data_IF_317191873218
#
_entry.id   IF_317191873218
#
_cell.length_a   1.000
_cell.length_b   1.000
_cell.length_c   1.000
_cell.angle_alpha   90.00
_cell.angle_beta   90.00
_cell.angle_gamma   90.00
#
_symmetry.space_group_name_H-M   'P 1'
#
loop_
_entity.id
_entity.type
_entity.pdbx_description
1 polymer ?
#
# COMPACT_ATOMS: atom_id res chain seq x y z
N UNK A 1 5.60 -32.49 -15.74
CA UNK A 1 6.92 -32.48 -14.84
C UNK A 1 6.43 -32.13 -13.23
N UNK A 2 6.38 -32.80 -11.94
CA UNK A 2 5.96 -31.94 -11.15
C UNK A 2 7.17 -31.91 -10.22
N UNK A 3 7.31 -30.02 -10.13
CA UNK A 3 8.28 -29.81 -9.07
C UNK A 3 8.15 -29.32 -7.72
N UNK A 4 8.99 -29.87 -6.53
CA UNK A 4 8.93 -28.87 -5.36
C UNK A 4 9.01 -27.73 -5.16
N UNK A 5 8.81 -26.82 -4.47
CA UNK A 5 8.85 -25.28 -4.02
C UNK A 5 9.27 -25.23 -2.79
N UNK A 6 10.34 -24.68 -2.55
CA UNK A 6 11.06 -24.76 -1.31
C UNK A 6 11.10 -23.22 -0.97
N UNK A 7 10.91 -22.82 0.68
CA UNK A 7 11.28 -21.51 0.96
C UNK A 7 12.57 -22.44 2.11
N UNK A 8 13.53 -20.71 1.97
CA UNK A 8 15.33 -20.98 2.54
C UNK A 8 15.97 -22.75 2.08
N UNK A 9 15.97 -23.14 0.88
CA UNK A 9 15.77 -24.51 0.72
C UNK A 9 15.65 -25.95 1.38
N UNK A 10 14.55 -25.62 2.30
CA UNK A 10 14.58 -26.55 3.59
C UNK A 10 12.55 -26.46 4.00
N UNK A 11 12.22 -25.44 3.58
CA UNK A 11 10.61 -25.87 4.23
C UNK A 11 9.66 -26.01 2.48
N UNK A 12 9.03 -26.99 2.28
CA UNK A 12 8.08 -27.41 1.24
C UNK A 12 7.15 -26.45 1.21
N UNK A 13 6.82 -25.91 0.42
CA UNK A 13 5.61 -25.05 0.22
C UNK A 13 4.17 -25.08 -0.48
N UNK A 14 4.71 -25.58 -1.67
CA UNK A 14 3.70 -26.33 -2.35
C UNK A 14 4.35 -27.68 -3.43
N UNK A 15 4.00 -27.92 -4.61
CA UNK A 15 3.87 -28.91 -5.78
C UNK A 15 3.56 -27.77 -6.74
N UNK A 16 4.49 -28.07 -7.74
CA UNK A 16 3.75 -27.57 -8.76
C UNK A 16 3.81 -28.28 -9.89
N UNK A 17 2.88 -28.39 -10.71
CA UNK A 17 2.50 -29.82 -11.90
C UNK A 17 2.94 -28.93 -13.20
N UNK A 18 3.73 -28.57 -13.22
CA UNK A 18 4.27 -28.09 -14.96
C UNK A 18 3.36 -27.79 -16.03
N UNK A 19 2.86 -27.49 -16.62
CA UNK A 19 1.80 -26.93 -17.90
C UNK A 19 2.91 -26.70 -19.56
N UNK A 20 3.61 -25.50 -18.72
CA UNK A 20 4.24 -25.03 -19.98
C UNK A 20 5.70 -24.11 -19.33
N UNK A 21 6.93 -24.08 -20.22
CA UNK A 21 8.07 -23.23 -19.80
C UNK A 21 8.06 -22.68 -21.10
N UNK A 22 8.06 -21.21 -21.39
CA UNK A 22 8.72 -20.33 -22.40
C UNK A 22 9.48 -19.25 -21.93
N UNK A 23 10.03 -18.93 -22.60
CA UNK A 23 10.61 -17.24 -22.93
C UNK A 23 10.20 -15.86 -23.11
N UNK A 24 9.88 -15.28 -22.39
CA UNK A 24 8.58 -14.07 -22.07
C UNK A 24 9.72 -13.51 -23.36
N UNK A 25 9.02 -12.66 -23.54
CA UNK A 25 9.48 -11.17 -24.06
C UNK A 25 9.23 -9.98 -23.37
N UNK A 26 10.20 -10.11 -22.76
CA UNK A 26 10.28 -8.70 -21.38
C UNK A 26 10.12 -7.14 -22.08
N UNK A 27 10.51 -6.93 -22.80
CA UNK A 27 10.45 -5.35 -23.41
C UNK A 27 8.59 -5.28 -24.02
N UNK A 28 8.16 -6.20 -24.27
CA UNK A 28 6.88 -6.07 -24.30
C UNK A 28 5.90 -6.44 -23.42
N UNK A 29 6.52 -6.80 -21.88
CA UNK A 29 6.13 -6.81 -20.38
C UNK A 29 6.12 -5.50 -20.34
N UNK A 30 7.47 -5.10 -19.96
CA UNK A 30 7.50 -3.74 -19.89
C UNK A 30 6.75 -2.43 -20.17
N UNK A 31 6.62 -2.56 -21.33
CA UNK A 31 6.04 -1.70 -22.10
C UNK A 31 4.70 -1.90 -21.53
N UNK A 32 3.39 -2.95 -22.33
CA UNK A 32 2.50 -3.32 -21.91
C UNK A 32 2.00 -3.34 -20.26
N UNK A 33 2.65 -3.34 -19.65
CA UNK A 33 2.53 -3.86 -18.20
C UNK A 33 3.03 -2.48 -17.11
N UNK A 34 3.80 -2.13 -17.45
CA UNK A 34 4.83 -1.34 -16.97
C UNK A 34 4.85 0.14 -17.31
N UNK A 35 4.36 0.58 -17.98
CA UNK A 35 4.67 1.93 -19.18
C UNK A 35 6.07 2.36 -19.74
N UNK A 36 6.88 1.05 -19.95
CA UNK A 36 8.08 0.67 -20.51
C UNK A 36 9.51 2.13 -20.27
N UNK A 37 9.20 2.63 -19.12
CA UNK A 37 10.23 3.91 -18.37
C UNK A 37 11.14 2.44 -17.71
N UNK A 38 12.48 2.53 -18.06
CA UNK A 38 13.18 1.87 -17.56
C UNK A 38 13.76 1.76 -16.32
N UNK A 39 13.18 3.57 -15.71
CA UNK A 39 13.42 3.42 -13.94
C UNK A 39 12.22 2.90 -13.16
N UNK A 40 11.57 2.36 -13.92
CA UNK A 40 10.36 2.10 -13.39
C UNK A 40 11.07 0.26 -12.41
N UNK A 41 10.52 0.49 -10.87
CA UNK A 41 10.74 -0.72 -10.21
C UNK A 41 10.30 -1.71 -10.77
N UNK A 42 9.19 -2.12 -11.45
CA UNK A 42 8.89 -3.25 -12.05
C UNK A 42 9.79 -3.91 -13.04
N UNK A 43 10.23 -2.96 -13.96
CA UNK A 43 10.91 -3.31 -14.96
C UNK A 43 12.34 -2.92 -14.18
N UNK A 44 13.03 -2.31 -13.57
CA UNK A 44 14.08 -2.72 -12.88
C UNK A 44 13.93 -4.05 -12.67
N UNK A 45 13.72 -4.57 -12.02
CA UNK A 45 13.09 -6.26 -11.14
C UNK A 45 13.11 -7.02 -12.29
N UNK A 46 12.37 -6.93 -13.60
CA UNK A 46 11.65 -7.83 -14.25
C UNK A 46 13.11 -8.50 -15.55
N UNK A 47 14.25 -6.94 -15.58
CA UNK A 47 15.20 -7.28 -16.45
C UNK A 47 16.82 -7.93 -15.23
N UNK A 48 16.62 -7.38 -14.40
CA UNK A 48 18.18 -7.46 -13.83
C UNK A 48 17.83 -8.58 -12.08
N UNK A 49 16.52 -9.30 -12.09
CA UNK A 49 16.18 -9.68 -10.69
C UNK A 49 15.84 -11.41 -11.50
N UNK A 50 14.63 -11.11 -11.81
CA UNK A 50 13.83 -12.14 -12.26
C UNK A 50 14.53 -12.59 -13.46
N UNK A 51 13.79 -13.97 -13.31
CA UNK A 51 14.90 -15.05 -14.43
C UNK A 51 14.11 -15.02 -15.86
N UNK A 52 14.47 -15.62 -16.57
CA UNK A 52 14.67 -15.41 -18.06
C UNK A 52 13.53 -16.31 -18.94
N UNK A 53 13.10 -16.88 -17.95
CA UNK A 53 12.15 -18.49 -18.40
C UNK A 53 10.81 -18.36 -17.15
N UNK A 54 9.54 -18.14 -17.86
CA UNK A 54 8.72 -18.12 -16.72
C UNK A 54 7.93 -19.77 -17.25
N UNK A 55 7.24 -20.37 -15.70
CA UNK A 55 7.21 -22.09 -15.90
C UNK A 55 5.65 -21.91 -15.74
N UNK A 56 4.78 -21.97 -16.27
CA UNK A 56 3.06 -21.95 -16.08
C UNK A 56 3.18 -23.53 -15.43
N UNK A 57 1.74 -23.36 -14.64
CA UNK A 57 1.05 -24.73 -13.98
C UNK A 57 -0.11 -24.44 -12.83
N UNK A 58 -0.23 -25.60 -12.52
CA UNK A 58 -0.75 -25.65 -11.15
C UNK A 58 -0.86 -25.97 -10.00
N UNK A 59 -1.11 -25.43 -8.85
CA UNK A 59 -0.14 -25.14 -8.00
C UNK A 59 -1.19 -26.63 -6.39
N UNK A 60 -0.46 -27.52 -5.66
CA UNK A 60 -1.15 -28.31 -4.91
C UNK A 60 -0.49 -27.39 -3.17
N UNK A 61 -1.34 -26.58 -2.86
CA UNK A 61 -0.51 -26.34 -1.49
C UNK A 61 0.13 -27.26 -0.42
N UNK A 62 1.09 -26.90 -0.10
CA UNK A 62 1.62 -27.71 1.61
C UNK A 62 1.43 -26.86 2.63
N UNK A 63 1.90 -25.80 2.24
CA UNK A 63 1.58 -24.50 3.78
C UNK A 63 1.85 -22.98 3.38
N UNK A 64 1.36 -21.96 3.81
CA UNK A 64 2.04 -21.01 3.41
C UNK A 64 3.17 -20.53 3.71
N UNK A 65 3.92 -19.61 3.56
CA UNK A 65 5.82 -19.14 3.79
C UNK A 65 5.50 -18.80 5.37
N UNK A 66 6.44 -19.14 6.16
CA UNK A 66 6.71 -19.36 7.24
C UNK A 66 7.52 -17.43 7.55
N UNK A 67 6.15 -17.36 8.52
CA UNK A 67 6.39 -15.91 8.78
C UNK A 67 6.52 -15.69 10.53
N UNK A 68 7.28 -15.16 11.28
CA UNK A 68 7.47 -15.63 12.50
C UNK A 68 7.30 -14.03 13.17
N UNK A 69 7.15 -13.04 12.44
CA UNK A 69 7.03 -11.63 12.82
C UNK A 69 5.60 -11.57 12.61
N UNK A 70 4.53 -10.89 13.57
CA UNK A 70 3.00 -10.44 13.62
C UNK A 70 1.81 -12.16 13.38
N UNK A 71 2.18 -12.86 14.05
CA UNK A 71 1.66 -14.15 13.52
C UNK A 71 -0.07 -13.83 13.27
N UNK A 72 -0.11 -12.98 14.62
CA UNK A 72 -1.72 -13.07 15.08
C UNK A 72 -2.55 -11.95 13.87
N UNK A 73 -1.55 -11.24 12.87
CA UNK A 73 -1.82 -10.06 12.08
C UNK A 73 -2.42 -10.47 10.81
N UNK A 74 -1.45 -11.12 10.39
CA UNK A 74 -1.37 -11.82 9.41
C UNK A 74 -2.67 -12.73 8.55
N UNK A 75 -3.71 -12.31 8.17
CA UNK A 75 -4.97 -13.01 8.32
C UNK A 75 -5.00 -13.63 6.76
N UNK A 76 -5.78 -14.61 6.55
CA UNK A 76 -5.77 -15.46 5.48
C UNK A 76 -7.31 -14.84 5.08
N UNK A 77 -7.72 -14.65 3.68
CA UNK A 77 -8.88 -14.38 2.55
C UNK A 77 -10.15 -14.77 4.10
N UNK A 78 -9.94 -16.00 4.88
CA UNK A 78 -10.85 -17.08 5.00
C UNK A 78 -10.92 -16.57 6.36
N UNK A 79 -9.85 -16.28 7.25
CA UNK A 79 -10.27 -15.59 8.47
C UNK A 79 -10.53 -14.74 8.79
N UNK A 80 -9.60 -13.58 7.87
CA UNK A 80 -10.67 -12.24 7.46
C UNK A 80 -12.36 -11.63 7.88
N UNK A 81 -12.59 -12.75 6.06
CA UNK A 81 -13.93 -13.15 6.46
C UNK A 81 -14.36 -13.66 7.66
N UNK A 82 -14.00 -14.60 8.25
CA UNK A 82 -14.49 -14.74 9.67
C UNK A 82 -14.63 -13.69 10.56
N UNK A 83 -13.50 -12.99 10.63
CA UNK A 83 -13.12 -11.41 11.47
C UNK A 83 -14.59 -10.53 11.18
N UNK A 84 -15.08 -10.64 10.29
CA UNK A 84 -15.48 -9.65 9.75
C UNK A 84 -17.61 -10.31 9.89
N UNK A 85 -17.60 -11.93 9.94
CA UNK A 85 -19.00 -12.46 10.20
C UNK A 85 -18.61 -11.82 12.08
N UNK A 86 -17.98 -12.87 12.83
CA UNK A 86 -17.55 -12.76 13.94
C UNK A 86 -18.18 -11.27 14.35
N UNK A 87 -18.02 -9.93 13.87
CA UNK A 87 -19.04 -8.49 14.73
C UNK A 87 -19.51 -7.73 13.77
N UNK A 88 -20.33 -9.06 12.79
CA UNK A 88 -21.49 -9.03 11.79
C UNK A 88 -20.89 -7.75 11.10
N UNK A 89 -20.10 -7.46 10.46
CA UNK A 89 -19.58 -6.26 9.62
C UNK A 89 -20.18 -6.95 8.32
N UNK A 90 -21.09 -6.73 7.65
CA UNK A 90 -21.55 -6.67 6.14
C UNK A 90 -20.83 -5.69 5.15
N UNK A 91 -20.71 -4.56 5.41
CA UNK A 91 -19.95 -3.72 4.82
C UNK A 91 -18.40 -3.23 5.42
N UNK A 92 -17.63 -3.12 4.61
CA UNK A 92 -16.05 -2.78 5.32
C UNK A 92 -15.31 -2.20 3.64
N UNK A 93 -14.85 -0.80 4.40
CA UNK A 93 -13.96 -0.21 3.12
C UNK A 93 -12.46 -0.51 3.73
N UNK A 94 -11.84 -1.03 2.51
CA UNK A 94 -10.32 -1.29 2.53
C UNK A 94 -9.64 -0.31 2.02
N UNK A 95 -8.20 -0.07 3.10
CA UNK A 95 -7.46 1.07 2.96
C UNK A 95 -6.27 0.24 2.35
N UNK A 96 -5.77 0.44 1.14
CA UNK A 96 -4.03 -0.37 0.78
C UNK A 96 -3.06 1.23 1.47
N UNK A 97 -1.96 0.34 2.03
CA UNK A 97 -0.81 1.67 2.33
C UNK A 97 0.50 0.86 2.01
N UNK A 98 1.62 1.82 1.35
CA UNK A 98 2.91 0.88 1.97
C UNK A 98 3.54 2.02 2.63
N UNK A 99 3.19 2.79 3.20
CA UNK A 99 3.60 3.97 4.01
C UNK A 99 3.00 4.43 5.39
N UNK A 100 3.63 4.71 6.07
CA UNK A 100 3.18 5.32 7.51
C UNK A 100 1.76 6.29 7.70
N UNK A 101 1.04 6.05 8.32
CA UNK A 101 -0.15 6.61 8.42
C UNK A 101 -0.14 8.23 8.90
N UNK A 102 -0.99 8.64 8.99
CA UNK A 102 -0.35 10.15 9.34
C UNK A 102 -2.02 10.70 9.29
N UNK A 103 -2.58 12.07 9.86
CA UNK A 103 -3.74 12.59 10.24
C UNK A 103 -4.45 12.76 8.84
N UNK A 104 -3.86 12.86 7.90
CA UNK A 104 -4.93 12.97 6.32
C UNK A 104 -5.50 11.68 6.21
N UNK A 105 -4.54 10.53 6.69
CA UNK A 105 -4.96 9.14 6.36
C UNK A 105 -6.25 8.67 6.99
N UNK A 106 -6.13 9.07 8.62
CA UNK A 106 -7.16 8.71 9.37
C UNK A 106 -8.31 9.49 8.92
N UNK A 107 -8.14 10.29 9.19
CA UNK A 107 -9.55 11.56 8.15
C UNK A 107 -9.89 11.11 6.97
N UNK A 108 -9.11 10.88 6.04
CA UNK A 108 -9.45 10.14 4.72
C UNK A 108 -10.36 8.67 4.95
N UNK A 109 -10.06 7.75 5.71
CA UNK A 109 -10.58 6.37 6.26
C UNK A 109 -11.95 6.33 6.98
N UNK A 110 -11.76 7.48 7.87
CA UNK A 110 -13.05 7.71 8.58
C UNK A 110 -13.98 8.18 7.59
N UNK A 111 -13.46 9.60 6.82
CA UNK A 111 -14.68 9.75 5.91
C UNK A 111 -15.42 8.64 4.63
N UNK A 112 -14.50 7.98 4.26
CA UNK A 112 -14.12 6.66 3.60
C UNK A 112 -15.88 5.79 4.17
N UNK A 113 -15.25 5.28 5.44
CA UNK A 113 -16.42 4.59 6.32
C UNK A 113 -17.93 5.00 6.49
N UNK A 114 -17.77 6.41 6.41
CA UNK A 114 -19.08 7.25 6.53
C UNK A 114 -19.65 7.43 5.53
N UNK A 115 -19.20 7.64 4.58
CA UNK A 115 -20.00 7.78 3.11
C UNK A 115 -20.35 6.45 2.45
N UNK A 116 -19.22 5.20 2.91
CA UNK A 116 -19.91 4.05 2.71
C UNK A 116 -20.52 3.22 3.63
N UNK A 117 -21.26 3.79 4.51
CA UNK A 117 -21.60 3.10 5.77
C UNK A 117 -21.41 1.85 6.12
N UNK A 118 -19.53 1.88 6.21
CA UNK A 118 -18.66 0.72 6.89
C UNK A 118 -17.70 0.88 7.77
N UNK A 119 -17.13 -0.79 7.50
CA UNK A 119 -16.16 -0.60 8.65
C UNK A 119 -15.28 -0.26 8.12
N UNK A 120 -13.69 0.23 8.89
CA UNK A 120 -12.68 0.31 8.26
C UNK A 120 -11.56 -0.79 8.66
N UNK A 121 -11.32 -1.58 7.19
CA UNK A 121 -10.01 -2.39 6.93
C UNK A 121 -8.79 -1.42 6.99
N UNK A 122 -7.39 -1.06 8.07
CA UNK A 122 -6.72 -0.63 7.68
C UNK A 122 -5.34 -1.89 7.01
N UNK A 123 -5.33 -2.08 5.90
CA UNK A 123 -4.82 -3.22 5.05
C UNK A 123 -3.38 -3.38 4.27
N UNK A 124 -2.62 -2.74 5.32
CA UNK A 124 -1.10 -2.65 4.73
C UNK A 124 -0.25 -3.74 4.19
N UNK A 125 0.53 -3.36 3.31
CA UNK A 125 1.52 -4.28 2.76
C UNK A 125 2.48 -4.44 3.79
N UNK A 126 3.05 -5.39 3.81
CA UNK A 126 3.84 -5.82 4.28
C UNK A 126 5.33 -7.44 3.72
N UNK A 127 5.01 -7.58 2.46
CA UNK A 127 5.79 -8.00 1.39
C UNK A 127 6.76 -6.88 0.80
N UNK A 128 7.34 -7.41 -0.84
CA UNK A 128 7.39 -5.85 -1.07
C UNK A 128 6.71 -4.97 -0.95
N UNK A 129 7.87 -3.82 -1.35
CA UNK A 129 7.40 -2.01 -1.43
C UNK A 129 7.92 -1.75 -2.15
N UNK A 130 8.52 -0.56 -1.97
CA UNK A 130 9.01 0.34 -3.32
C UNK A 130 10.49 0.38 -2.59
N UNK A 131 11.49 0.24 -3.38
CA UNK A 131 12.58 0.17 -2.90
C UNK A 131 13.00 2.16 -2.48
N UNK A 132 13.47 1.94 -1.09
CA UNK A 132 13.33 2.95 0.12
C UNK A 132 12.62 3.41 0.96
N UNK A 133 11.59 2.76 0.98
CA UNK A 133 10.29 2.98 1.83
C UNK A 133 10.87 2.16 3.45
N UNK A 134 10.02 2.91 3.68
CA UNK A 134 10.19 2.74 5.33
C UNK A 134 10.12 1.07 5.60
N UNK A 135 10.65 0.35 6.38
CA UNK A 135 10.61 -0.98 6.75
C UNK A 135 9.33 -1.61 7.20
N UNK A 136 8.68 -2.70 7.15
CA UNK A 136 7.24 -2.92 7.29
C UNK A 136 7.29 -3.04 9.19
N UNK A 137 8.37 -3.19 9.50
CA UNK A 137 8.26 -3.62 11.37
C UNK A 137 7.63 -2.10 11.90
N UNK A 138 8.57 -0.88 11.37
CA UNK A 138 8.60 0.66 12.16
C UNK A 138 7.03 0.84 11.56
N UNK A 139 6.46 0.39 10.19
CA UNK A 139 5.11 0.82 9.47
C UNK A 139 3.91 -0.11 10.49
N UNK A 140 4.26 -1.33 10.65
CA UNK A 140 2.92 -1.75 11.55
C UNK A 140 2.96 -1.47 13.14
N UNK A 141 4.51 -1.14 13.57
CA UNK A 141 4.24 -0.33 14.62
C UNK A 141 3.25 1.40 14.85
N UNK A 142 4.08 2.01 14.10
CA UNK A 142 2.86 2.86 13.20
C UNK A 142 1.43 2.83 13.16
N UNK A 143 1.05 1.78 12.66
CA UNK A 143 -0.08 0.91 12.30
C UNK A 143 -0.75 0.92 13.56
N UNK A 144 -0.38 0.21 14.68
CA UNK A 144 -0.76 -0.35 15.57
C UNK A 144 -1.28 0.72 16.71
N UNK A 145 -0.45 1.77 16.38
CA UNK A 145 -0.52 3.47 17.35
C UNK A 145 -1.37 3.84 16.42
N UNK A 146 -1.51 4.32 15.16
CA UNK A 146 -2.71 4.86 14.61
C UNK A 146 -4.20 4.37 14.80
N UNK A 147 -4.33 3.30 14.83
CA UNK A 147 -5.54 2.54 15.08
C UNK A 147 -6.17 2.81 16.12
N UNK A 148 -5.70 3.01 17.60
CA UNK A 148 -5.96 4.23 18.36
C UNK A 148 -6.51 5.28 18.59
N UNK A 149 -6.51 5.90 17.14
CA UNK A 149 -7.32 6.71 17.01
C UNK A 149 -8.44 6.96 16.20
N UNK A 150 -8.82 5.62 16.26
CA UNK A 150 -10.06 5.59 15.91
C UNK A 150 -11.24 5.40 16.61
N UNK A 151 -12.30 6.03 16.78
CA UNK A 151 -13.91 5.39 17.23
C UNK A 151 -13.80 3.93 17.57
N UNK A 152 -13.84 3.60 18.89
CA UNK A 152 -14.14 1.83 19.14
C UNK A 152 -14.56 1.05 18.45
N UNK A 153 -14.06 0.05 18.05
CA UNK A 153 -15.07 -0.88 17.18
C UNK A 153 -15.12 -0.44 15.59
N UNK A 154 -14.37 0.65 15.12
CA UNK A 154 -15.20 0.88 14.26
C UNK A 154 -13.70 0.59 12.67
N UNK A 155 -12.38 -0.22 13.13
CA UNK A 155 -11.95 -0.06 12.46
C UNK A 155 -11.08 -1.44 13.09
N UNK A 156 -10.24 -2.46 11.76
CA UNK A 156 -9.56 -3.74 12.11
C UNK A 156 -8.21 -3.45 11.42
N UNK A 157 -7.25 -4.28 11.92
CA UNK A 157 -5.79 -4.27 11.19
C UNK A 157 -5.70 -5.46 11.15
N UNK A 158 -5.21 -5.32 9.55
CA UNK A 158 -4.75 -6.93 8.94
C UNK A 158 -3.60 -6.42 8.38
N UNK A 159 -2.83 -7.28 8.08
CA UNK A 159 -1.36 -7.34 7.41
C UNK A 159 -1.27 -8.02 6.22
N UNK A 160 -1.46 -7.81 4.85
CA UNK A 160 -1.00 -8.10 3.39
C UNK A 160 0.11 -8.54 3.13
N UNK A 161 0.72 -9.79 2.88
CA UNK A 161 1.92 -10.31 2.24
C UNK A 161 1.76 -9.99 0.90
N UNK A 162 1.40 -8.73 0.16
CA UNK A 162 1.56 -8.61 -1.10
C UNK A 162 2.52 -8.17 -1.30
N UNK A 163 3.60 -8.74 -2.74
CA UNK A 163 4.55 -7.70 -3.52
C UNK A 163 3.74 -7.04 -4.20
N UNK A 164 4.38 -5.71 -4.08
CA UNK A 164 3.75 -4.63 -4.81
C UNK A 164 4.89 -4.78 -6.16
N UNK A 165 4.00 -4.48 -7.20
CA UNK A 165 4.57 -3.55 -8.78
C UNK A 165 5.34 -2.57 -8.90
N UNK A 166 4.33 -1.84 -8.25
CA UNK A 166 3.98 0.02 -7.89
C UNK A 166 3.74 0.31 -9.63
N UNK A 167 3.08 -0.74 -10.08
CA UNK A 167 2.22 -0.39 -11.20
C UNK A 167 1.35 0.36 -11.49
N UNK A 168 0.69 1.47 -10.77
CA UNK A 168 -0.15 2.31 -10.71
C UNK A 168 -1.51 1.94 -11.07
N UNK A 169 -2.02 2.32 -12.25
CA UNK A 169 -3.51 2.12 -12.53
C UNK A 169 -3.84 0.53 -12.93
N UNK A 170 -3.29 -0.47 -13.13
CA UNK A 170 -3.35 -1.76 -13.17
C UNK A 170 -3.24 -2.41 -12.00
N UNK A 171 -2.57 -2.01 -11.12
CA UNK A 171 -2.28 -2.13 -9.53
C UNK A 171 -3.72 -2.10 -8.42
N UNK A 172 -3.87 -0.91 -9.25
CA UNK A 172 -4.94 -0.67 -8.57
C UNK A 172 -6.26 -0.99 -8.86
N UNK A 173 -6.76 -1.92 -9.93
CA UNK A 173 -7.41 -3.07 -10.87
C UNK A 173 -7.52 -4.23 -9.68
N UNK A 174 -5.71 -4.88 -9.95
CA UNK A 174 -5.73 -5.78 -9.22
C UNK A 174 -5.15 -6.06 -7.53
N UNK A 175 -5.45 -4.75 -6.88
CA UNK A 175 -6.03 -4.32 -5.40
C UNK A 175 -7.15 -4.39 -5.34
N UNK A 176 -8.13 -4.19 -6.10
CA UNK A 176 -9.56 -3.94 -5.85
C UNK A 176 -9.90 -5.35 -5.69
N UNK A 177 -9.56 -6.63 -6.88
CA UNK A 177 -10.09 -7.68 -6.65
C UNK A 177 -9.48 -8.76 -5.41
N UNK A 178 -7.61 -8.37 -4.79
CA UNK A 178 -7.72 -8.94 -3.91
C UNK A 178 -8.36 -8.26 -2.68
N UNK A 179 -8.92 -7.04 -2.63
CA UNK A 179 -9.65 -7.00 -1.04
C UNK A 179 -10.62 -7.43 -1.25
N UNK A 180 -11.39 -7.45 -2.33
CA UNK A 180 -12.83 -8.17 -2.98
C UNK A 180 -12.85 -9.60 -2.10
N UNK A 181 -11.41 -10.36 -2.63
CA UNK A 181 -11.47 -11.91 -2.32
C UNK A 181 -11.21 -11.74 -0.85
N UNK A 182 -10.33 -11.07 -0.07
CA UNK A 182 -10.48 -10.59 1.29
C UNK A 182 -11.26 -10.38 2.47
N UNK A 183 -12.60 -10.29 1.76
CA UNK A 183 -14.13 -9.91 1.77
C UNK A 183 -14.12 -8.75 1.85
N UNK A 184 -13.48 -7.18 1.36
CA UNK A 184 -14.36 -5.96 1.82
C UNK A 184 -15.08 -5.62 0.74
N UNK A 185 -16.18 -4.67 1.20
CA UNK A 185 -16.92 -4.67 0.39
C UNK A 185 -16.90 -3.69 -0.72
N UNK A 186 -15.85 -2.25 0.16
CA UNK A 186 -15.46 -1.24 -0.65
C UNK A 186 -14.15 -1.29 -0.65
N UNK A 187 -13.34 -0.27 -1.75
CA UNK A 187 -12.12 -0.25 -1.83
C UNK A 187 -11.26 1.27 -2.17
N UNK A 188 -10.83 2.09 -1.29
CA UNK A 188 -10.47 3.03 -1.14
C UNK A 188 -9.17 3.11 -2.59
N UNK A 189 -9.49 4.06 -3.88
CA UNK A 189 -8.95 4.50 -4.35
C UNK A 189 -8.12 6.31 -4.70
N UNK A 190 -7.01 6.47 -4.26
CA UNK A 190 -6.71 7.96 -3.89
C UNK A 190 -5.83 8.46 -4.83
N UNK A 191 -4.84 9.17 -5.31
CA UNK A 191 -4.21 10.22 -5.63
C UNK A 191 -2.94 9.26 -5.65
N UNK A 192 -2.05 8.99 -7.11
CA UNK A 192 -1.38 8.33 -7.77
C UNK A 192 -1.73 6.72 -6.91
N UNK A 193 -2.24 6.30 -6.96
CA UNK A 193 -2.33 4.96 -6.12
C UNK A 193 -1.32 4.11 -6.95
N UNK A 194 -0.84 3.28 -5.90
CA UNK A 194 0.66 1.81 -6.56
C UNK A 194 1.31 3.05 -7.35
N UNK A 195 1.28 4.47 -7.75
CA UNK A 195 2.49 5.13 -8.89
C UNK A 195 4.36 5.06 -7.43
N UNK A 196 4.72 4.83 -8.62
CA UNK A 196 6.61 4.77 -7.95
C UNK A 196 7.06 6.54 -7.82
N UNK A 197 5.80 7.43 -8.05
CA UNK A 197 6.46 8.79 -8.33
C UNK A 197 6.59 8.97 -9.99
N UNK A 198 8.25 9.78 -9.39
CA UNK A 198 8.72 10.64 -11.25
C UNK A 198 9.97 10.33 -10.94
N UNK A 199 10.18 9.84 -12.20
CA UNK A 199 11.76 9.28 -12.89
C UNK A 199 12.63 10.71 -12.79
N UNK A 200 13.83 9.72 -13.23
CA UNK A 200 14.79 10.96 -12.53
C UNK A 200 14.76 12.50 -13.75
N UNK A 201 14.19 12.34 -14.33
CA UNK A 201 13.76 13.48 -15.64
C UNK A 201 12.30 14.18 -14.93
N UNK A 202 12.03 14.10 -13.89
CA UNK A 202 10.58 14.89 -13.50
C UNK A 202 9.26 14.21 -13.79
N UNK A 203 9.62 13.29 -14.66
CA UNK A 203 8.55 13.04 -15.44
C UNK A 203 7.12 11.83 -14.24
N UNK A 204 6.27 12.04 -14.37
CA UNK A 204 5.44 11.21 -13.29
C UNK A 204 5.51 9.69 -14.52
N UNK A 205 5.75 8.89 -13.84
CA UNK A 205 5.23 7.47 -14.18
C UNK A 205 3.75 7.37 -14.78
N UNK A 206 2.90 7.80 -13.57
CA UNK A 206 1.75 7.54 -13.94
C UNK A 206 0.44 8.81 -13.75
N UNK A 207 -0.32 9.53 -14.31
CA UNK A 207 -0.89 10.42 -13.78
C UNK A 207 -1.59 10.45 -12.56
N UNK A 208 -2.04 11.58 -11.74
CA UNK A 208 -2.20 11.14 -10.56
C UNK A 208 -3.79 10.78 -10.10
N UNK A 209 -4.22 10.32 -11.67
CA UNK A 209 -5.48 9.62 -11.36
C UNK A 209 -6.33 8.21 -12.52
N UNK A 210 -4.99 8.16 -12.88
CA UNK A 210 -5.01 6.93 -14.07
C UNK A 210 -5.54 5.98 -13.30
N UNK A 211 -5.17 5.52 -11.82
CA UNK A 211 -5.72 4.79 -11.04
C UNK A 211 -7.26 4.35 -11.10
N UNK A 212 -7.90 5.37 -10.78
CA UNK A 212 -9.68 6.22 -10.60
C UNK A 212 -9.92 5.81 -12.13
N UNK A 213 -9.63 6.63 -13.15
CA UNK A 213 -10.22 5.82 -14.17
C UNK A 213 -10.12 4.66 -14.91
N UNK A 214 -9.04 3.93 -14.36
CA UNK A 214 -8.73 2.35 -15.30
C UNK A 214 -9.65 1.76 -14.19
N UNK A 215 -10.14 1.98 -12.82
CA UNK A 215 -10.49 1.02 -11.93
C UNK A 215 -12.37 1.19 -12.67
N UNK A 216 -12.64 2.42 -12.64
CA UNK A 216 -13.65 3.21 -13.04
C UNK A 216 -14.16 2.50 -14.38
N UNK A 217 -13.63 2.16 -15.11
CA UNK A 217 -13.74 1.59 -16.31
C UNK A 217 -13.87 0.10 -16.08
N UNK A 218 -13.88 -0.57 -14.94
CA UNK A 218 -13.86 -2.24 -14.82
C UNK A 218 -15.02 -2.16 -13.87
N UNK A 219 -15.82 -1.27 -13.18
CA UNK A 219 -16.71 -1.01 -12.10
C UNK A 219 -17.18 -1.98 -12.07
N UNK A 220 -18.27 -2.40 -13.71
CA UNK A 220 -19.24 -3.61 -13.68
C UNK A 220 -18.68 -4.83 -13.46
N UNK A 221 -17.12 -5.27 -13.57
CA UNK A 221 -16.62 -6.50 -14.15
C UNK A 221 -16.38 -6.81 -12.15
N UNK A 222 -15.37 -5.40 -11.49
CA UNK A 222 -15.11 -5.94 -10.57
C UNK A 222 -15.68 -6.12 -8.96
N UNK A 223 -16.81 -6.03 -8.83
CA UNK A 223 -18.18 -6.36 -8.42
C UNK A 223 -17.18 -6.63 -6.77
N UNK A 224 -16.78 -5.03 -6.18
CA UNK A 224 -16.33 -4.49 -5.22
C UNK A 224 -16.57 -2.98 -5.57
N UNK A 225 -17.14 -2.39 -4.75
CA UNK A 225 -17.23 -0.69 -4.70
C UNK A 225 -16.40 0.39 -4.53
N UNK A 226 -15.89 1.35 -5.63
CA UNK A 226 -14.78 1.72 -5.45
C UNK A 226 -15.21 3.08 -4.85
N UNK A 227 -14.08 3.60 -3.77
CA UNK A 227 -14.24 5.17 -2.93
C UNK A 227 -12.96 6.06 -3.59
N UNK A 228 -13.70 6.53 -4.43
CA UNK A 228 -12.41 7.37 -5.23
C UNK A 228 -11.97 8.68 -4.12
N UNK A 229 -10.72 8.72 -3.75
CA UNK A 229 -10.40 10.22 -2.83
C UNK A 229 -9.09 10.86 -3.70
N UNK A 230 -10.01 12.29 -3.94
CA UNK A 230 -8.91 13.26 -4.02
C UNK A 230 -8.04 13.91 -3.19
N UNK A 231 -7.17 14.88 -3.12
CA UNK A 231 -6.13 14.82 -1.80
C UNK A 231 -6.46 15.14 -1.18
N UNK A 232 -6.29 15.16 0.06
CA UNK A 232 -6.71 15.58 1.50
C UNK A 232 -5.51 16.50 1.90
N UNK A 233 -6.29 17.91 2.04
CA UNK A 233 -5.21 18.40 2.68
C UNK A 233 -5.44 19.54 4.33
N UNK A 234 -4.77 20.07 4.80
CA UNK A 234 -4.85 20.27 6.29
C UNK A 234 -5.30 21.62 5.78
N UNK A 235 -6.31 22.75 6.55
CA UNK A 235 -6.75 24.00 6.64
C UNK A 235 -6.55 24.26 7.56
N UNK A 236 -5.54 25.46 7.93
CA UNK A 236 -4.63 25.94 8.90
C UNK A 236 -6.33 26.90 10.01
N UNK A 237 -7.05 27.73 9.14
CA UNK A 237 -7.34 28.55 9.46
C UNK A 237 -8.76 27.90 10.44
N UNK A 238 -9.28 26.45 9.65
CA UNK A 238 -10.02 25.85 10.28
C UNK A 238 -9.72 24.23 11.49
N UNK A 239 -8.66 24.49 11.34
CA UNK A 239 -8.20 23.21 12.19
C UNK A 239 -8.47 22.16 11.48
N UNK A 240 -8.70 21.89 10.12
CA UNK A 240 -9.33 20.65 9.46
C UNK A 240 -9.13 19.94 8.27
N UNK A 241 -9.37 19.04 8.34
CA UNK A 241 -8.71 18.35 6.94
C UNK A 241 -10.11 18.06 5.88
N UNK A 242 -9.63 18.58 4.54
CA UNK A 242 -10.99 17.97 3.97
C UNK A 242 -9.95 18.25 2.39
N UNK A 243 -10.91 17.03 1.28
CA UNK A 243 -10.29 17.17 0.42
C UNK A 243 -10.43 18.71 -0.94
N UNK A 244 -9.35 17.94 -1.63
CA UNK A 244 -9.08 19.50 -2.01
C UNK A 244 -10.24 20.09 -3.29
N UNK A 245 -11.03 19.19 -3.73
CA UNK A 245 -12.12 19.60 -4.69
C UNK A 245 -13.16 20.10 -3.78
N UNK A 246 -13.27 20.32 -2.53
CA UNK A 246 -14.43 20.61 -2.24
C UNK A 246 -14.02 22.27 -1.16
N UNK A 247 -12.88 22.60 -1.83
CA UNK A 247 -12.52 23.49 -1.25
C UNK A 247 -11.81 24.69 -2.03
N UNK A 248 -12.42 26.18 -1.51
CA UNK A 248 -11.95 27.33 -3.17
C UNK A 248 -10.45 27.60 -2.34
N UNK A 249 -9.20 26.62 -3.46
CA UNK A 249 -8.16 26.97 -3.23
C UNK A 249 -7.69 29.11 -2.92
N UNK A 250 -8.30 29.83 -3.68
CA UNK A 250 -7.79 30.70 -4.35
C UNK A 250 -8.61 31.61 -2.66
N UNK A 251 -9.59 31.34 -2.27
CA UNK A 251 -9.93 32.03 -0.71
C UNK A 251 -8.93 31.30 0.69
N UNK A 252 -9.33 29.27 0.45
CA UNK A 252 -8.68 28.79 1.61
C UNK A 252 -7.30 28.35 1.88
N UNK A 253 -6.57 28.96 2.63
CA UNK A 253 -5.56 28.37 2.74
C UNK A 253 -5.16 27.13 3.25
N UNK A 254 -4.21 26.54 2.43
CA UNK A 254 -4.24 25.24 3.10
C UNK A 254 -2.65 24.55 2.79
N UNK A 255 -1.98 23.77 3.88
CA UNK A 255 -0.99 23.28 3.50
C UNK A 255 -0.56 21.59 4.06
N UNK A 256 0.33 21.33 2.95
CA UNK A 256 0.73 19.73 2.83
C UNK A 256 2.05 19.75 3.07
N UNK A 257 2.62 18.54 3.55
CA UNK A 257 3.98 18.23 3.93
C UNK A 257 4.01 17.07 3.07
N UNK A 258 4.89 17.18 2.09
CA UNK A 258 5.21 16.05 1.47
C UNK A 258 6.04 15.00 1.19
N UNK A 259 6.24 13.36 1.17
CA UNK A 259 7.41 12.76 1.70
C UNK A 259 8.29 12.92 1.78
N UNK A 260 8.68 13.53 0.79
CA UNK A 260 10.07 14.43 0.91
C UNK A 260 10.81 15.70 1.61
N UNK A 261 9.57 16.29 2.11
CA UNK A 261 9.60 17.21 3.09
C UNK A 261 10.08 16.45 4.29
N UNK A 262 9.02 15.71 4.72
CA UNK A 262 9.17 14.84 5.99
C UNK A 262 10.44 14.01 6.31
N UNK A 263 10.64 12.82 5.49
CA UNK A 263 12.37 12.49 5.14
C UNK A 263 13.18 13.82 5.58
N UNK A 264 13.53 14.85 4.81
CA UNK A 264 14.25 16.03 4.99
C UNK A 264 14.24 16.15 6.35
N UNK A 265 12.75 16.82 7.44
CA UNK A 265 12.74 16.90 8.85
C UNK A 265 12.71 15.56 9.59
N UNK A 266 12.63 14.30 9.54
CA UNK A 266 13.49 13.35 9.97
C UNK A 266 14.91 13.01 9.97
N UNK A 267 15.40 13.43 8.73
CA UNK A 267 16.88 13.30 8.67
C UNK A 267 17.86 14.51 9.40
N UNK A 268 17.06 15.58 9.26
CA UNK A 268 17.52 17.07 10.47
C UNK A 268 17.62 17.30 11.81
N UNK A 269 16.42 16.43 11.99
CA UNK A 269 15.61 16.60 13.20
C UNK A 269 14.70 17.61 13.37
N UNK A 270 14.05 18.12 12.64
CA UNK A 270 13.61 19.28 12.68
C UNK A 270 11.83 18.96 12.86
N UNK A 271 11.83 19.73 13.69
CA UNK A 271 9.94 19.42 14.03
C UNK A 271 9.17 19.07 13.13
N UNK A 272 8.08 18.18 13.35
CA UNK A 272 6.99 17.18 12.66
C UNK A 272 5.42 18.33 13.21
N UNK A 273 5.14 19.00 12.45
CA UNK A 273 3.90 19.40 13.20
C UNK A 273 2.88 18.66 13.53
N UNK A 274 2.26 19.01 15.18
CA UNK A 274 1.00 18.50 15.24
C UNK A 274 0.05 17.85 14.84
N UNK A 275 -0.10 18.84 13.62
CA UNK A 275 -1.48 18.85 12.72
C UNK A 275 -1.18 17.59 11.54
N UNK A 276 0.45 17.51 11.39
CA UNK A 276 0.29 16.89 10.05
C UNK A 276 0.49 15.33 10.78
N UNK A 277 1.01 15.25 11.59
CA UNK A 277 1.10 13.43 12.24
C UNK A 277 0.97 13.31 13.75
N UNK A 278 0.55 12.34 14.30
CA UNK A 278 0.22 12.20 15.99
C UNK A 278 1.79 12.20 16.66
N UNK A 279 1.75 12.92 17.72
CA UNK A 279 3.44 12.44 18.31
C UNK A 279 3.93 11.12 18.31
N UNK A 280 2.92 10.29 19.09
CA UNK A 280 3.50 8.49 19.03
C UNK A 280 3.79 8.08 17.43
N UNK A 281 3.08 8.22 16.42
CA UNK A 281 3.54 8.16 15.15
C UNK A 281 4.94 8.82 14.92
N UNK A 282 5.20 10.06 14.68
CA UNK A 282 6.38 10.73 14.73
C UNK A 282 7.41 10.16 15.62
N UNK A 283 7.29 9.21 16.96
CA UNK A 283 8.24 8.83 17.91
C UNK A 283 8.60 7.83 17.05
N UNK A 284 7.68 7.21 16.66
CA UNK A 284 8.53 5.80 15.97
C UNK A 284 9.38 5.53 14.74
N UNK A 285 8.86 7.04 14.11
CA UNK A 285 9.30 7.26 12.73
C UNK A 285 10.82 7.86 13.24
N UNK A 286 11.23 8.46 14.38
CA UNK A 286 12.40 9.13 14.57
C UNK A 286 13.34 8.15 15.45
N UNK A 287 12.18 6.86 15.96
CA UNK A 287 13.27 5.77 16.66
C UNK A 287 13.79 4.94 15.39
N UNK A 288 13.44 4.81 14.27
CA UNK A 288 13.89 3.86 13.10
C UNK A 288 14.57 5.09 11.62
N UNK A 289 14.02 5.94 11.46
CA UNK A 289 14.78 7.41 10.86
C UNK A 289 16.02 8.26 11.63
N UNK A 290 16.72 7.86 12.56
CA UNK A 290 17.08 8.81 13.41
C UNK A 290 18.02 9.99 12.83
N UNK A 291 17.80 11.20 13.64
CA UNK A 291 18.53 12.35 13.12
C UNK A 291 20.55 12.38 12.85
N UNK A 292 20.63 13.31 12.07
CA UNK A 292 22.16 13.20 11.38
C UNK A 292 22.84 13.22 12.65
N UNK A 293 22.77 13.70 13.24
CA UNK A 293 23.98 13.46 14.67
C UNK A 293 23.70 12.29 15.57
N UNK A 294 22.86 11.25 15.36
CA UNK A 294 22.24 9.48 15.47
C UNK A 294 22.58 8.71 14.54
N UNK A 295 23.48 8.90 13.51
CA UNK A 295 23.20 8.44 12.11
C UNK A 295 24.57 7.99 12.22
N UNK A 296 25.55 6.67 11.93
CA UNK A 296 26.33 6.24 11.49
C UNK A 296 27.09 6.88 10.41
N UNK A 297 28.41 7.45 10.05
CA UNK A 297 29.18 7.71 8.91
C UNK A 297 30.23 6.92 8.55
N UNK A 298 30.83 6.99 7.55
CA UNK A 298 31.98 6.19 7.18
C UNK A 298 33.33 7.38 6.75
N UNK A 299 34.50 7.60 7.10
CA UNK A 299 35.55 8.61 6.34
C UNK A 299 36.23 7.49 5.70
N UNK A 300 36.48 7.70 4.60
CA UNK A 300 37.32 6.78 3.30
C UNK A 300 38.71 7.70 3.31
#
# INVERSE_FOLDING_TARGET
>A
TRIALFQDDEIPIAILTVQDVYKPNKTIEAEKVFRGDPEHPAISYLFNVAGDYYVGGSLEAIQLPQHYDYPGLRKTPAQLRLEFQSRQWDRVVAFQTRNPMHRAHRELTVRAAREANAKVLIHPVVGLTKPGDIDHHTRVRVYQEIIKRYPNGIAFLSLLPLAMRMSGDREAVWHAIIRKNYGASHFIVGRDHAGPGKNSKGVDFYGPYDAQELVESYKHELDIEVVPFRMVTYLPDEDRYAPIDQIDTTKTRTLNISGTELRRRLRVGGEIPEWFSYPEVVKILRESNPPRPKQGFQLF
#
